data_IF_830291873664
#
_entry.id   IF_830291873664
#
_cell.length_a   1.000
_cell.length_b   1.000
_cell.length_c   1.000
_cell.angle_alpha   90.00
_cell.angle_beta   90.00
_cell.angle_gamma   90.00
#
_symmetry.space_group_name_H-M   'P 1'
#
loop_
_entity.id
_entity.type
_entity.pdbx_description
1 polymer ?
#
# COMPACT_ATOMS: atom_id res chain seq x y z
N UNK A 1 6.54 12.89 -11.56
CA UNK A 1 7.53 13.89 -10.90
C UNK A 1 6.54 14.94 -10.06
N UNK A 2 6.48 16.01 -9.45
CA UNK A 2 5.86 17.38 -9.01
C UNK A 2 5.82 18.00 -10.27
N UNK A 3 4.75 18.28 -10.33
CA UNK A 3 4.77 19.58 -11.41
C UNK A 3 5.23 21.16 -11.04
N UNK A 4 5.37 21.33 -9.66
CA UNK A 4 6.37 22.55 -9.17
C UNK A 4 7.36 21.75 -8.53
N UNK A 5 8.50 23.28 -8.33
CA UNK A 5 9.58 22.03 -7.65
C UNK A 5 9.66 22.35 -6.36
N UNK A 6 9.93 20.83 -6.06
CA UNK A 6 10.11 20.24 -4.46
C UNK A 6 10.64 19.68 -4.46
N UNK A 7 11.62 19.16 -2.71
CA UNK A 7 12.21 18.11 -2.66
C UNK A 7 11.36 17.16 -1.46
N UNK A 8 10.46 17.35 -1.56
CA UNK A 8 8.98 16.50 -0.92
C UNK A 8 8.84 15.02 -1.75
N UNK A 9 8.94 14.15 -1.05
CA UNK A 9 8.37 12.76 -1.73
C UNK A 9 7.52 12.20 -0.68
N UNK A 10 6.52 11.35 -1.72
CA UNK A 10 5.48 10.62 -1.07
C UNK A 10 5.77 9.25 -1.68
N UNK A 11 6.43 7.99 -1.11
CA UNK A 11 6.58 6.56 -1.30
C UNK A 11 5.21 5.95 -1.36
N UNK A 12 4.73 5.02 -2.74
CA UNK A 12 4.08 3.59 -2.61
C UNK A 12 5.01 2.65 -3.03
N UNK A 13 4.55 1.52 -2.40
CA UNK A 13 5.32 0.17 -3.21
C UNK A 13 4.34 -1.04 -2.20
N UNK A 14 5.22 -1.92 -3.14
CA UNK A 14 4.21 -3.61 -3.05
C UNK A 14 5.78 -4.22 -2.59
N UNK A 15 5.59 -5.57 -2.12
CA UNK A 15 7.06 -6.37 -2.73
C UNK A 15 6.38 -7.16 -3.82
N UNK A 16 7.22 -7.59 -4.51
CA UNK A 16 7.31 -8.58 -5.94
C UNK A 16 7.51 -9.95 -5.81
N UNK A 17 8.37 -10.29 -4.66
CA UNK A 17 8.74 -11.72 -4.30
C UNK A 17 7.58 -12.23 -3.88
N UNK A 18 7.83 -13.87 -3.75
CA UNK A 18 7.17 -14.50 -2.96
C UNK A 18 8.02 -15.94 -2.54
N UNK A 19 6.85 -16.51 -1.79
CA UNK A 19 7.42 -17.61 -1.50
C UNK A 19 7.67 -19.08 -2.62
N UNK A 20 8.58 -19.83 -2.14
CA UNK A 20 8.55 -21.17 -2.54
C UNK A 20 7.08 -22.12 -2.85
N UNK A 21 7.09 -22.16 -3.81
CA UNK A 21 5.70 -23.21 -4.43
C UNK A 21 4.15 -22.22 -4.18
N UNK A 22 4.26 -20.86 -4.02
CA UNK A 22 3.28 -20.04 -4.63
C UNK A 22 3.32 -19.37 -5.95
N UNK A 23 2.23 -19.09 -6.61
CA UNK A 23 2.44 -18.16 -7.48
C UNK A 23 2.48 -17.00 -6.81
N UNK A 24 1.85 -16.46 -5.82
CA UNK A 24 2.34 -15.06 -5.01
C UNK A 24 0.47 -14.21 -5.74
N UNK A 25 -0.24 -14.56 -6.46
CA UNK A 25 -1.27 -13.86 -6.74
C UNK A 25 -1.89 -12.88 -5.92
N UNK A 26 -2.49 -12.85 -4.77
CA UNK A 26 -2.77 -12.02 -3.86
C UNK A 26 -1.73 -11.79 -3.07
N UNK A 27 -0.35 -12.47 -3.16
CA UNK A 27 0.86 -12.42 -2.25
C UNK A 27 1.93 -12.31 -2.68
N UNK A 28 2.38 -11.19 -3.82
CA UNK A 28 1.38 -9.89 -3.31
C UNK A 28 1.23 -8.94 -4.93
N UNK A 29 1.14 -9.77 -5.83
CA UNK A 29 0.91 -9.29 -7.36
C UNK A 29 -0.12 -7.98 -7.22
N UNK A 30 -1.72 -8.52 -6.35
CA UNK A 30 -2.55 -7.35 -6.75
C UNK A 30 -1.69 -6.45 -5.75
N UNK A 31 -0.90 -6.01 -5.04
CA UNK A 31 -0.30 -4.92 -4.57
C UNK A 31 0.45 -4.24 -5.45
N UNK A 32 1.46 -5.20 -6.23
CA UNK A 32 2.38 -4.46 -7.23
C UNK A 32 1.49 -3.65 -8.38
N UNK A 33 0.25 -4.82 -8.93
CA UNK A 33 -0.17 -3.99 -10.05
C UNK A 33 -1.63 -3.07 -9.40
N UNK A 34 -2.20 -2.94 -8.09
CA UNK A 34 -1.80 -1.78 -7.40
C UNK A 34 -1.71 -0.56 -7.52
N UNK A 35 -0.39 -0.53 -7.33
CA UNK A 35 0.80 -0.02 -6.79
C UNK A 35 0.84 1.02 -8.17
N UNK A 36 1.16 0.11 -9.23
CA UNK A 36 1.02 0.49 -11.06
C UNK A 36 0.15 1.46 -11.37
N UNK A 37 -1.08 1.21 -10.96
CA UNK A 37 -2.56 1.69 -11.36
C UNK A 37 -2.40 3.06 -10.70
N UNK A 38 -1.86 3.15 -9.61
CA UNK A 38 -2.00 4.46 -8.63
C UNK A 38 -1.01 5.57 -9.32
N UNK A 39 0.17 4.71 -10.17
CA UNK A 39 1.29 5.43 -10.95
C UNK A 39 0.68 6.11 -11.93
N UNK A 40 0.09 5.38 -12.82
CA UNK A 40 -0.78 5.61 -14.22
C UNK A 40 -1.51 6.72 -13.99
N UNK A 41 -2.44 6.45 -12.73
CA UNK A 41 -3.66 7.76 -12.63
C UNK A 41 -2.53 8.59 -12.58
N UNK A 42 -1.56 8.79 -11.36
CA UNK A 42 -0.97 9.92 -10.76
C UNK A 42 -0.54 10.89 -11.69
N UNK A 43 0.18 10.05 -12.63
CA UNK A 43 0.82 10.67 -13.58
C UNK A 43 -0.01 11.76 -15.32
N UNK A 44 -1.11 11.33 -14.64
CA UNK A 44 -2.38 11.95 -15.78
C UNK A 44 -2.45 13.62 -15.06
N UNK A 45 -2.56 13.54 -13.87
CA UNK A 45 -2.76 14.66 -13.20
C UNK A 45 -2.30 16.12 -13.59
N UNK A 46 -2.66 17.28 -13.79
CA UNK A 46 -2.54 18.54 -13.92
C UNK A 46 -1.35 19.53 -12.76
N UNK A 47 -1.99 18.66 -11.46
CA UNK A 47 -0.98 19.26 -10.74
C UNK A 47 -0.59 18.17 -9.91
N UNK A 48 0.75 18.13 -9.16
CA UNK A 48 1.60 17.49 -8.64
C UNK A 48 2.16 18.06 -7.51
N UNK A 49 1.58 18.53 -6.14
CA UNK A 49 2.57 19.18 -5.51
C UNK A 49 3.67 18.38 -4.61
N UNK A 50 3.85 16.81 -4.82
CA UNK A 50 4.93 16.12 -3.91
C UNK A 50 5.30 15.19 -5.63
N UNK A 51 7.03 14.75 -5.33
CA UNK A 51 7.03 13.62 -6.18
C UNK A 51 6.94 12.24 -5.66
N UNK A 52 6.51 11.76 -6.56
CA UNK A 52 5.70 10.33 -6.14
C UNK A 52 6.75 9.29 -6.57
N UNK A 53 7.59 8.40 -5.38
CA UNK A 53 8.09 7.67 -5.85
C UNK A 53 7.13 6.19 -5.86
N UNK A 54 7.39 4.94 -7.09
CA UNK A 54 7.04 3.88 -7.24
C UNK A 54 7.93 2.60 -6.56
N UNK A 55 8.23 2.15 -5.65
CA UNK A 55 9.14 0.95 -5.08
C UNK A 55 8.45 -0.36 -5.68
N UNK A 56 8.92 -1.27 -5.99
CA UNK A 56 9.12 -2.85 -5.46
C UNK A 56 9.55 -3.16 -4.99
N UNK A 57 9.36 -4.10 -3.70
CA UNK A 57 10.44 -4.22 -3.00
C UNK A 57 10.92 -6.08 -3.19
N UNK A 58 11.98 -6.67 -3.24
CA UNK A 58 12.43 -7.59 -3.31
C UNK A 58 12.44 -7.95 -1.90
N UNK A 59 12.68 -9.74 -1.75
CA UNK A 59 13.03 -10.20 -0.76
C UNK A 59 12.25 -10.03 0.74
N UNK A 60 10.91 -9.35 0.96
CA UNK A 60 9.82 -9.21 1.99
C UNK A 60 10.05 -10.31 2.93
N UNK A 61 9.68 -11.49 2.14
CA UNK A 61 9.25 -12.93 2.63
C UNK A 61 10.60 -13.48 3.21
N UNK A 62 11.53 -12.70 2.84
CA UNK A 62 12.82 -12.77 3.44
C UNK A 62 13.40 -11.74 4.78
N UNK A 63 12.13 -11.54 5.34
CA UNK A 63 12.32 -10.45 6.72
C UNK A 63 12.93 -9.37 5.71
N UNK A 64 11.86 -8.79 5.08
CA UNK A 64 12.00 -6.84 4.71
C UNK A 64 13.00 -6.62 4.29
N UNK A 65 13.59 -7.26 3.39
CA UNK A 65 15.13 -7.16 3.37
C UNK A 65 15.37 -5.82 2.39
N UNK A 66 14.40 -5.82 1.59
CA UNK A 66 14.63 -5.00 0.01
C UNK A 66 13.97 -3.85 0.65
N UNK A 67 12.79 -3.51 1.81
CA UNK A 67 12.36 -2.14 1.95
C UNK A 67 12.96 -1.67 3.79
N UNK A 68 14.04 -2.74 4.35
CA UNK A 68 14.95 -2.48 4.82
C UNK A 68 16.41 -1.92 4.13
N UNK A 69 16.97 -2.10 3.51
CA UNK A 69 17.96 -1.48 2.22
C UNK A 69 16.97 -0.55 2.40
N UNK A 70 16.08 -0.11 1.38
CA UNK A 70 15.78 1.04 0.90
C UNK A 70 15.46 2.33 2.19
N UNK A 71 14.83 1.65 2.77
CA UNK A 71 14.27 2.88 4.07
C UNK A 71 15.73 3.33 4.67
N UNK A 72 16.57 2.61 4.86
CA UNK A 72 18.27 2.64 5.17
C UNK A 72 19.07 3.60 4.60
N UNK A 73 18.92 3.77 2.86
CA UNK A 73 19.41 4.46 1.95
C UNK A 73 18.41 5.98 2.21
N UNK A 74 17.52 6.01 2.17
CA UNK A 74 16.47 7.23 2.33
C UNK A 74 16.70 7.85 3.36
N UNK A 75 17.23 7.41 4.71
CA UNK A 75 17.68 8.26 5.77
C UNK A 75 18.92 8.70 5.68
N UNK A 76 20.08 7.67 5.17
CA UNK A 76 21.43 7.71 5.04
C UNK A 76 21.45 9.47 3.94
N UNK A 77 20.56 8.80 2.75
CA UNK A 77 20.50 10.22 2.00
C UNK A 77 20.06 11.69 2.40
N UNK A 78 19.06 11.59 3.72
CA UNK A 78 18.52 12.51 3.90
C UNK A 78 17.18 12.90 2.64
N UNK A 79 16.28 12.22 2.48
CA UNK A 79 15.57 11.84 1.96
C UNK A 79 14.82 12.82 2.32
N UNK A 80 13.85 13.83 1.54
CA UNK A 80 12.74 14.57 2.54
C UNK A 80 11.44 13.58 2.16
N UNK A 81 10.75 12.81 2.76
CA UNK A 81 9.74 11.99 2.90
C UNK A 81 8.62 12.53 3.60
N UNK A 82 7.44 12.60 2.57
CA UNK A 82 6.41 13.07 3.57
C UNK A 82 5.80 11.86 3.94
N UNK A 83 5.75 10.90 3.27
CA UNK A 83 5.26 9.62 4.14
C UNK A 83 5.74 8.65 3.15
N UNK A 84 5.35 6.99 3.64
CA UNK A 84 5.36 6.33 2.90
C UNK A 84 4.22 5.29 2.97
N UNK A 85 3.69 4.85 1.93
CA UNK A 85 2.66 3.72 1.94
C UNK A 85 2.74 2.36 1.19
N UNK A 86 2.77 0.83 2.10
CA UNK A 86 2.74 0.01 1.44
C UNK A 86 1.68 -1.30 1.58
N UNK A 87 1.70 -1.45 0.47
CA UNK A 87 0.30 -2.30 -0.13
C UNK A 87 0.59 -3.74 -0.08
N UNK A 88 0.01 -4.64 0.90
CA UNK A 88 -0.05 -5.81 1.04
C UNK A 88 -0.94 -6.62 1.11
N UNK A 89 -1.28 -7.66 -0.55
CA UNK A 89 -2.48 -8.83 -0.14
C UNK A 89 -3.77 -7.84 -0.03
N UNK A 90 -4.31 -7.33 -1.36
CA UNK A 90 -5.48 -6.57 -1.99
C UNK A 90 -6.52 -7.24 -2.98
N UNK A 91 -6.83 -8.29 -2.70
CA UNK A 91 -7.58 -9.30 -3.58
C UNK A 91 -8.69 -10.24 -2.86
N UNK A 92 -8.63 -10.11 -1.29
CA UNK A 92 -9.59 -11.57 -0.90
C UNK A 92 -10.39 -10.15 0.04
N UNK A 93 -11.83 -10.91 0.41
CA UNK A 93 -13.34 -9.72 1.23
C UNK A 93 -13.82 -11.30 1.34
N UNK A 94 -14.48 -12.04 1.91
CA UNK A 94 -15.14 -13.05 2.18
C UNK A 94 -16.32 -12.71 2.65
N UNK A 95 -16.42 -11.54 3.61
CA UNK A 95 -17.77 -10.76 4.16
C UNK A 95 -18.20 -10.01 3.30
N UNK A 96 -17.81 -9.20 2.36
CA UNK A 96 -18.20 -8.63 1.09
C UNK A 96 -18.24 -7.93 1.38
N UNK A 97 -17.88 -6.70 2.20
CA UNK A 97 -17.56 -5.73 2.80
C UNK A 97 -16.82 -4.39 2.17
N UNK A 98 -15.68 -5.41 1.48
CA UNK A 98 -15.04 -4.32 0.87
C UNK A 98 -14.03 -3.40 2.07
N UNK A 99 -13.59 -4.04 3.33
CA UNK A 99 -13.00 -3.26 4.46
C UNK A 99 -11.59 -3.73 3.84
N UNK A 100 -10.61 -2.42 4.59
CA UNK A 100 -9.32 -2.90 4.19
C UNK A 100 -8.61 -2.08 5.81
N UNK A 101 -7.39 -2.60 6.11
CA UNK A 101 -6.70 -2.16 7.19
C UNK A 101 -5.83 -1.75 7.04
N UNK A 102 -5.99 -0.37 7.71
CA UNK A 102 -4.46 0.34 7.59
C UNK A 102 -3.58 0.42 9.28
N UNK A 103 -2.09 -0.39 8.40
CA UNK A 103 -1.58 -1.11 9.78
C UNK A 103 -0.36 0.12 10.21
N UNK A 104 -0.59 0.71 11.35
CA UNK A 104 -0.60 1.81 12.20
C UNK A 104 -0.53 2.56 11.73
N UNK A 105 -1.52 3.90 10.89
CA UNK A 105 -1.08 4.61 10.25
C UNK A 105 -1.17 5.81 11.60
N UNK A 106 0.27 6.80 11.14
CA UNK A 106 -0.05 8.25 11.84
C UNK A 106 -1.64 9.06 11.52
N UNK A 107 -1.19 9.48 12.77
CA UNK A 107 -3.17 10.34 12.45
C UNK A 107 -3.37 11.24 11.42
N UNK A 108 -1.98 11.62 10.41
CA UNK A 108 -2.21 12.27 9.26
C UNK A 108 -2.77 11.01 8.48
N UNK A 109 -2.07 10.51 7.94
CA UNK A 109 -1.91 8.91 7.71
C UNK A 109 -3.88 8.87 7.22
N UNK A 110 -4.27 8.52 8.96
CA UNK A 110 -5.56 8.04 8.75
C UNK A 110 -6.61 9.05 8.74
N UNK A 111 -6.03 10.48 9.09
CA UNK A 111 -7.07 11.48 8.57
C UNK A 111 -7.26 11.73 6.94
N UNK A 112 -6.25 11.74 6.60
CA UNK A 112 -6.63 11.37 5.17
C UNK A 112 -7.03 10.84 4.28
N UNK A 113 -7.20 9.30 4.47
CA UNK A 113 -7.32 8.35 4.49
C UNK A 113 -9.20 8.14 4.56
N UNK A 114 -9.64 8.75 5.78
CA UNK A 114 -10.98 8.85 6.14
C UNK A 114 -11.54 10.23 6.01
N UNK A 115 -10.71 10.81 5.55
CA UNK A 115 -11.55 12.66 4.53
C UNK A 115 -11.67 11.74 3.16
N UNK A 116 -10.91 11.45 2.41
CA UNK A 116 -11.43 11.07 0.81
C UNK A 116 -12.61 9.96 0.83
N UNK A 117 -12.61 8.93 2.13
CA UNK A 117 -14.01 7.98 2.24
C UNK A 117 -15.05 9.30 2.23
N UNK A 118 -14.92 9.72 3.36
CA UNK A 118 -16.35 10.68 3.50
C UNK A 118 -16.96 11.68 2.32
N UNK A 119 -15.50 11.88 1.44
CA UNK A 119 -15.39 12.72 0.15
C UNK A 119 -16.09 11.70 -0.98
N UNK A 120 -15.83 11.25 -0.84
CA UNK A 120 -16.36 9.85 -1.75
C UNK A 120 -17.10 8.80 -1.64
N UNK A 121 -17.70 9.31 -0.57
CA UNK A 121 -18.75 8.76 0.09
C UNK A 121 -18.19 6.75 -0.17
N UNK A 122 -17.50 6.38 0.08
CA UNK A 122 -16.69 5.47 0.46
C UNK A 122 -17.23 4.77 1.66
N UNK A 123 -18.08 3.53 1.19
CA UNK A 123 -18.74 3.19 3.27
C UNK A 123 -18.47 2.24 3.48
N UNK A 124 -17.30 1.42 2.96
CA UNK A 124 -16.75 0.52 3.04
C UNK A 124 -16.11 0.73 4.73
N UNK A 125 -15.16 -0.39 5.43
CA UNK A 125 -14.89 -0.03 6.86
C UNK A 125 -13.55 0.23 6.21
N UNK A 126 -12.77 1.26 7.16
CA UNK A 126 -11.96 1.30 7.28
C UNK A 126 -10.68 1.11 8.77
N UNK A 127 -10.47 -0.41 8.85
CA UNK A 127 -9.92 -0.90 10.23
C UNK A 127 -8.49 -0.17 10.62
N UNK A 128 -8.06 0.14 11.43
CA UNK A 128 -6.86 0.57 12.09
C UNK A 128 -6.19 -0.32 13.36
N UNK A 129 -5.05 -0.98 12.77
CA UNK A 129 -4.65 -2.06 13.67
C UNK A 129 -3.02 -1.35 13.59
N UNK A 130 -2.48 -2.64 14.94
CA UNK A 130 -1.31 -2.57 15.51
C UNK A 130 0.07 -3.48 14.61
N UNK A 131 -0.61 -3.90 13.89
CA UNK A 131 -0.06 -4.90 12.74
C UNK A 131 0.69 -3.93 12.18
N UNK A 132 2.15 -4.85 12.19
CA UNK A 132 3.82 -5.07 11.66
C UNK A 132 4.24 -5.83 10.72
N UNK A 133 3.19 -6.69 10.19
CA UNK A 133 3.95 -7.80 9.42
C UNK A 133 4.57 -7.55 7.86
N UNK A 134 4.14 -6.54 7.53
CA UNK A 134 4.69 -6.17 6.11
C UNK A 134 5.30 -5.06 6.04
N UNK A 135 6.08 -3.96 4.67
CA UNK A 135 7.34 -3.63 4.39
C UNK A 135 7.36 -2.10 5.30
N UNK A 136 6.28 -1.68 5.88
CA UNK A 136 6.10 0.11 6.34
C UNK A 136 6.86 -0.29 7.34
N UNK A 137 6.57 -1.51 8.21
CA UNK A 137 7.66 -1.57 9.77
C UNK A 137 9.30 -1.08 8.97
N UNK A 138 9.82 -1.69 8.01
CA UNK A 138 10.93 -1.15 7.89
C UNK A 138 11.43 0.71 8.07
N UNK A 139 10.16 1.26 7.82
CA UNK A 139 10.36 2.48 7.45
C UNK A 139 10.07 3.26 9.03
N UNK A 140 9.02 2.47 9.78
CA UNK A 140 8.38 3.11 11.09
C UNK A 140 9.71 3.26 11.85
N UNK A 141 10.15 1.96 11.97
CA UNK A 141 12.01 1.49 12.69
C UNK A 141 12.86 3.08 12.78
N UNK A 142 12.77 3.48 11.48
CA UNK A 142 13.72 4.52 11.15
C UNK A 142 12.71 6.13 11.64
N UNK A 143 11.71 6.02 12.15
CA UNK A 143 11.22 7.15 12.45
C UNK A 143 10.26 7.75 11.23
N UNK A 144 10.28 7.35 10.30
CA UNK A 144 8.98 7.74 8.98
C UNK A 144 8.00 7.41 9.14
N UNK A 145 6.98 8.27 8.67
CA UNK A 145 5.37 8.85 8.54
C UNK A 145 5.20 7.43 7.53
N UNK A 146 5.19 6.07 8.36
CA UNK A 146 4.71 5.10 7.43
C UNK A 146 3.17 3.88 7.24
N UNK A 147 2.61 3.79 6.60
CA UNK A 147 1.21 2.77 6.89
C UNK A 147 1.91 1.68 5.71
N UNK A 148 0.81 0.33 6.38
CA UNK A 148 0.68 -0.77 5.45
C UNK A 148 -0.64 -0.54 5.09
N UNK A 149 -1.22 -0.68 3.98
CA UNK A 149 -2.70 -0.90 3.50
C UNK A 149 -2.80 -1.98 3.44
N UNK A 150 -3.98 -3.32 3.71
CA UNK A 150 -3.62 -4.86 3.27
C UNK A 150 -5.51 -5.16 3.69
N UNK A 151 -5.76 -5.99 3.12
CA UNK A 151 -7.06 -6.64 3.83
C UNK A 151 -7.16 -7.01 5.16
N UNK A 152 -8.16 -7.24 5.79
CA UNK A 152 -8.16 -7.42 6.96
C UNK A 152 -7.33 -8.46 7.73
N UNK A 153 -6.30 -8.63 7.85
CA UNK A 153 -5.94 -9.93 9.02
C UNK A 153 -5.95 -9.23 10.21
N UNK A 154 -6.38 -8.35 10.78
CA UNK A 154 -6.96 -8.13 12.29
C UNK A 154 -8.39 -8.94 12.55
N UNK A 155 -8.48 -8.20 11.90
CA UNK A 155 -10.54 -9.25 11.56
C UNK A 155 -10.88 -10.22 11.24
N UNK A 156 -9.56 -10.95 10.81
CA UNK A 156 -9.51 -12.34 10.30
C UNK A 156 -10.30 -12.50 8.94
N UNK A 157 -10.36 -11.45 7.99
CA UNK A 157 -10.74 -11.97 6.67
C UNK A 157 -9.62 -11.45 5.57
N UNK A 158 -9.01 -12.29 5.76
CA UNK A 158 -7.83 -12.43 5.19
C UNK A 158 -7.58 -13.75 4.34
N UNK A 159 -7.21 -13.80 3.00
CA UNK A 159 -6.79 -15.03 1.84
C UNK A 159 -6.73 -16.41 2.68
N UNK A 160 -7.36 -17.57 2.37
CA UNK A 160 -6.90 -18.94 3.48
C UNK A 160 -5.78 -19.07 2.39
N UNK A 161 -5.29 -18.72 0.87
CA UNK A 161 -4.67 -19.26 0.13
C UNK A 161 -2.63 -18.51 0.66
N UNK A 162 -2.58 -17.91 1.83
CA UNK A 162 -1.75 -17.32 2.08
C UNK A 162 -0.48 -18.05 1.74
N UNK A 163 0.89 -17.76 1.12
CA UNK A 163 2.10 -18.94 1.53
C UNK A 163 1.64 -20.33 0.96
N UNK A 164 0.62 -20.58 0.18
CA UNK A 164 0.29 -21.83 -0.46
C UNK A 164 0.13 -21.90 -2.26
N UNK A 165 -0.07 -22.73 -3.06
CA UNK A 165 -0.03 -23.13 -4.19
C UNK A 165 -1.02 -23.04 -4.84
N UNK A 166 -2.12 -22.47 -3.71
CA UNK A 166 -3.26 -21.67 -4.43
C UNK A 166 -3.58 -20.54 -4.48
N UNK A 167 -2.52 -19.98 -4.19
CA UNK A 167 -2.43 -18.28 -4.42
C UNK A 167 -2.33 -18.02 -5.69
N UNK A 168 -3.62 -18.25 -6.57
CA UNK A 168 -3.03 -17.95 -7.99
C UNK A 168 -4.64 -16.99 -8.15
N UNK A 169 -4.43 -16.81 -9.73
CA UNK A 169 -4.94 -15.53 -10.30
C UNK A 169 -6.30 -15.87 -10.31
N UNK A 170 -6.84 -17.01 -10.40
CA UNK A 170 -8.57 -17.75 -9.81
C UNK A 170 -8.99 -17.61 -8.61
N UNK A 171 -7.99 -16.91 -7.42
CA UNK A 171 -8.80 -16.73 -6.46
C UNK A 171 -8.48 -15.06 -5.52
N UNK A 172 -8.26 -14.19 -6.97
CA UNK A 172 -8.50 -13.13 -6.71
C UNK A 172 -10.13 -12.30 -6.70
N UNK A 173 -9.97 -11.29 -5.58
CA UNK A 173 -11.65 -11.02 -5.95
C UNK A 173 -11.58 -9.46 -6.68
N UNK A 174 -11.29 -9.58 -8.08
CA UNK A 174 -10.52 -8.55 -9.05
C UNK A 174 -12.00 -7.62 -8.63
N UNK A 175 -13.75 -7.63 -8.05
CA UNK A 175 -14.09 -6.33 -8.08
C UNK A 175 -13.68 -5.74 -6.57
N UNK A 176 -13.14 -6.26 -5.62
CA UNK A 176 -12.99 -5.62 -4.34
C UNK A 176 -11.35 -5.05 -4.78
N UNK A 177 -10.33 -5.70 -5.57
CA UNK A 177 -9.02 -5.36 -5.96
C UNK A 177 -9.47 -4.07 -6.47
N UNK A 178 -10.41 -3.91 -7.41
CA UNK A 178 -10.72 -2.65 -8.33
C UNK A 178 -11.21 -1.38 -7.55
N UNK A 179 -11.44 -1.97 -6.05
CA UNK A 179 -12.83 -0.71 -5.82
C UNK A 179 -11.85 0.10 -5.03
N UNK A 180 -10.73 -0.87 -4.42
CA UNK A 180 -9.53 -0.65 -3.41
C UNK A 180 -8.80 0.39 -4.26
N UNK A 181 -8.19 -0.12 -5.41
CA UNK A 181 -7.46 0.61 -6.64
C UNK A 181 -8.28 1.81 -6.90
N UNK A 182 -9.38 2.47 -6.99
CA UNK A 182 -9.92 3.80 -7.27
C UNK A 182 -9.90 4.68 -6.08
N UNK A 183 -10.20 3.63 -4.94
CA UNK A 183 -9.97 4.46 -3.59
C UNK A 183 -8.48 5.34 -3.02
N UNK A 184 -7.57 3.98 -3.32
CA UNK A 184 -5.91 4.75 -3.46
C UNK A 184 -5.90 5.58 -4.30
N UNK A 185 -6.18 5.55 -5.61
CA UNK A 185 -6.05 6.33 -6.64
C UNK A 185 -6.88 7.90 -5.90
N UNK A 186 -8.03 7.62 -5.35
CA UNK A 186 -8.17 9.32 -4.64
C UNK A 186 -7.95 9.21 -3.98
N UNK A 187 -7.18 8.88 -2.92
CA UNK A 187 -6.03 9.19 -1.83
C UNK A 187 -5.26 9.79 -1.99
N UNK A 188 -4.25 9.41 -2.83
CA UNK A 188 -3.13 9.99 -3.95
C UNK A 188 -3.55 11.12 -4.29
N UNK A 189 -4.75 11.11 -5.28
CA UNK A 189 -5.15 12.57 -6.02
C UNK A 189 -5.42 13.83 -5.03
N UNK A 190 -5.77 13.41 -3.82
CA UNK A 190 -6.06 14.71 -2.90
C UNK A 190 -4.60 15.05 -2.00
N UNK A 191 -3.43 13.80 -1.96
CA UNK A 191 -2.10 14.32 -1.76
C UNK A 191 -1.07 15.18 -2.30
N UNK A 192 -1.98 14.48 -3.73
CA UNK A 192 -1.22 15.35 -5.37
C UNK A 192 -1.44 16.90 -5.20
N UNK A 193 -2.77 17.24 -4.17
CA UNK A 193 -3.55 18.88 -4.81
C UNK A 193 -2.77 19.66 -3.93
#
# INVERSE_FOLDING_TARGET
>A
MATSKTNQWIIIGAHFDSVKNSPGANDNATGVALVYAVAEYISTLEVRKYNLQIVFFDQEERRFKGSKAYAKQLLENKVNVVSVHTIDQLGWDEDGDRGIELEVPTDQIRDQYSKVAGEYNYTFPIQISDVTSTDHRSFRQLGFAATGITEEYKNGDTTPHYHRSTDTYETVNFAYLTTITEYVQKVFEDMMK
#
